data_IF_025145163082
#
_entry.id   IF_025145163082
#
_cell.length_a   1.000
_cell.length_b   1.000
_cell.length_c   1.000
_cell.angle_alpha   90.00
_cell.angle_beta   90.00
_cell.angle_gamma   90.00
#
_symmetry.space_group_name_H-M   'P 1'
#
loop_
_entity.id
_entity.type
_entity.pdbx_description
1 polymer ?
#
# COMPACT_ATOMS: atom_id res chain seq x y z
N UNK A 1 -106.44 95.03 -57.47
CA UNK A 1 -104.90 94.67 -57.36
C UNK A 1 -103.91 95.46 -56.22
N UNK A 2 -104.85 95.79 -55.44
CA UNK A 2 -104.10 95.77 -53.69
C UNK A 2 -103.97 94.82 -52.85
N UNK A 3 -104.86 93.82 -53.17
CA UNK A 3 -105.07 92.69 -51.97
C UNK A 3 -103.66 91.59 -52.01
N UNK A 4 -103.59 91.73 -53.82
CA UNK A 4 -102.66 90.51 -54.00
C UNK A 4 -101.26 91.51 -54.05
N UNK A 5 -100.87 92.27 -53.76
CA UNK A 5 -99.55 93.10 -53.52
C UNK A 5 -99.33 93.24 -51.81
N UNK A 6 -100.54 93.11 -51.14
CA UNK A 6 -100.10 93.14 -49.72
C UNK A 6 -99.69 91.87 -49.54
N UNK A 7 -100.44 90.45 -50.01
CA UNK A 7 -99.81 89.31 -49.94
C UNK A 7 -98.47 89.03 -50.16
N UNK A 8 -97.86 89.52 -51.16
CA UNK A 8 -96.75 89.30 -51.76
C UNK A 8 -95.64 89.89 -51.19
N UNK A 9 -95.79 91.22 -50.70
CA UNK A 9 -95.15 92.04 -49.55
C UNK A 9 -94.99 91.63 -47.98
N UNK A 10 -96.10 90.73 -47.61
CA UNK A 10 -96.38 89.46 -46.64
C UNK A 10 -95.27 88.54 -46.81
N UNK A 11 -95.20 88.03 -48.27
CA UNK A 11 -94.46 86.68 -48.63
C UNK A 11 -93.10 86.88 -48.35
N UNK A 12 -92.92 88.46 -49.06
CA UNK A 12 -91.26 88.59 -49.12
C UNK A 12 -91.00 88.74 -47.83
N UNK A 13 -91.22 89.13 -46.99
CA UNK A 13 -90.91 89.44 -45.03
C UNK A 13 -90.78 88.31 -44.78
N UNK A 14 -91.83 87.46 -44.79
CA UNK A 14 -91.54 85.86 -44.51
C UNK A 14 -90.32 85.39 -45.08
N UNK A 15 -89.88 85.48 -46.75
CA UNK A 15 -88.97 84.67 -46.83
C UNK A 15 -87.36 85.27 -46.11
N UNK A 16 -87.24 86.63 -46.12
CA UNK A 16 -86.49 87.46 -45.60
C UNK A 16 -86.46 87.19 -43.92
N UNK A 17 -87.37 86.86 -43.00
CA UNK A 17 -86.97 86.65 -41.70
C UNK A 17 -86.56 85.16 -41.87
N UNK A 18 -86.86 83.86 -42.58
CA UNK A 18 -86.58 82.73 -42.96
C UNK A 18 -85.24 82.84 -43.60
N UNK A 19 -84.73 83.12 -44.56
CA UNK A 19 -83.33 83.68 -45.19
C UNK A 19 -82.68 84.18 -43.70
N UNK A 20 -82.99 84.94 -42.91
CA UNK A 20 -82.20 86.33 -41.93
C UNK A 20 -81.87 84.68 -40.74
N UNK A 21 -82.84 83.64 -40.43
CA UNK A 21 -82.99 82.42 -39.24
C UNK A 21 -82.20 81.03 -40.07
N UNK A 22 -81.84 80.93 -41.15
CA UNK A 22 -81.21 79.98 -42.13
C UNK A 22 -79.66 80.66 -41.69
N UNK A 23 -79.16 81.81 -42.45
CA UNK A 23 -78.19 82.69 -41.99
C UNK A 23 -77.29 82.61 -40.45
N UNK A 24 -78.36 82.92 -39.66
CA UNK A 24 -78.09 82.48 -38.00
C UNK A 24 -77.47 81.18 -37.83
N UNK A 25 -78.13 80.43 -38.63
CA UNK A 25 -78.48 79.07 -38.24
C UNK A 25 -76.76 78.27 -38.92
N UNK A 26 -76.34 78.71 -40.09
CA UNK A 26 -75.25 78.79 -41.04
C UNK A 26 -74.01 79.26 -40.30
N UNK A 27 -74.41 80.44 -39.31
CA UNK A 27 -73.39 81.29 -39.04
C UNK A 27 -72.64 80.17 -37.39
N UNK A 28 -74.03 79.93 -36.76
CA UNK A 28 -74.29 78.94 -35.61
C UNK A 28 -72.80 77.15 -36.08
N UNK A 29 -73.10 77.31 -36.85
CA UNK A 29 -73.26 75.59 -37.56
C UNK A 29 -71.15 76.03 -37.71
N UNK A 30 -70.93 77.33 -38.09
CA UNK A 30 -69.59 77.56 -39.16
C UNK A 30 -68.68 77.51 -37.61
N UNK A 31 -69.50 77.96 -36.81
CA UNK A 31 -68.54 78.60 -35.33
C UNK A 31 -68.64 76.84 -34.79
N UNK A 32 -69.42 76.14 -34.47
CA UNK A 32 -69.20 74.91 -34.19
C UNK A 32 -68.37 74.29 -35.02
N UNK A 33 -68.26 74.19 -36.44
CA UNK A 33 -67.07 73.35 -37.01
C UNK A 33 -65.52 74.47 -36.72
N UNK A 34 -65.85 75.61 -36.62
CA UNK A 34 -63.92 75.93 -36.27
C UNK A 34 -63.71 75.33 -34.94
N UNK A 35 -64.83 75.27 -33.58
CA UNK A 35 -64.58 74.76 -32.77
C UNK A 35 -64.08 73.13 -32.64
N UNK A 36 -64.82 72.31 -33.38
CA UNK A 36 -64.16 71.03 -33.54
C UNK A 36 -63.06 71.19 -34.30
N UNK A 37 -62.58 71.57 -35.53
CA UNK A 37 -61.34 72.35 -36.12
C UNK A 37 -60.58 72.16 -35.30
N UNK A 38 -60.57 73.14 -34.35
CA UNK A 38 -59.24 73.46 -33.24
C UNK A 38 -59.03 72.14 -32.44
N UNK A 39 -60.57 71.63 -31.80
CA UNK A 39 -60.24 70.68 -30.97
C UNK A 39 -59.14 69.43 -31.62
N UNK A 40 -60.15 69.28 -32.82
CA UNK A 40 -59.28 68.16 -33.54
C UNK A 40 -57.37 68.46 -33.88
N UNK A 41 -57.21 69.83 -33.53
CA UNK A 41 -55.54 70.02 -34.11
C UNK A 41 -55.22 70.10 -33.29
N UNK A 42 -55.67 70.36 -31.49
CA UNK A 42 -55.33 69.95 -30.41
C UNK A 42 -54.74 68.45 -29.66
N UNK A 43 -55.64 68.05 -30.19
CA UNK A 43 -55.98 66.07 -30.17
C UNK A 43 -54.58 65.54 -31.33
N UNK A 44 -54.62 65.87 -32.23
CA UNK A 44 -53.44 65.96 -33.03
C UNK A 44 -52.22 66.23 -32.81
N UNK A 45 -52.23 66.87 -32.05
CA UNK A 45 -51.06 67.50 -31.17
C UNK A 45 -50.39 66.73 -30.37
N UNK A 46 -51.26 66.61 -29.50
CA UNK A 46 -51.41 65.51 -28.07
C UNK A 46 -51.04 63.93 -28.45
N UNK A 47 -51.87 63.07 -29.38
CA UNK A 47 -51.24 62.29 -30.11
C UNK A 47 -49.57 62.17 -30.62
N UNK A 48 -49.37 63.48 -31.26
CA UNK A 48 -47.79 63.44 -31.75
C UNK A 48 -46.90 63.64 -30.48
N UNK A 49 -47.64 63.72 -29.99
CA UNK A 49 -45.98 64.16 -28.84
C UNK A 49 -46.18 62.63 -27.91
N UNK A 50 -47.31 62.02 -27.31
CA UNK A 50 -47.67 60.91 -26.59
C UNK A 50 -46.83 59.68 -27.73
N UNK A 51 -47.24 59.64 -29.08
CA UNK A 51 -46.04 58.89 -29.73
C UNK A 51 -44.45 58.74 -29.49
N UNK A 52 -44.48 60.34 -29.64
CA UNK A 52 -42.86 60.96 -28.97
C UNK A 52 -42.60 60.01 -27.95
N UNK A 53 -43.13 60.57 -26.83
CA UNK A 53 -43.07 60.12 -25.42
C UNK A 53 -42.86 58.28 -25.26
N UNK A 54 -43.27 57.71 -26.10
CA UNK A 54 -43.91 56.29 -26.39
C UNK A 54 -42.22 55.54 -26.86
N UNK A 55 -42.09 56.21 -28.27
CA UNK A 55 -40.39 55.91 -29.06
C UNK A 55 -39.39 56.49 -28.04
N UNK A 56 -39.58 57.44 -27.32
CA UNK A 56 -38.23 57.78 -26.48
C UNK A 56 -37.99 56.86 -25.19
N UNK A 57 -39.36 56.61 -24.34
CA UNK A 57 -39.44 55.48 -23.76
C UNK A 57 -38.99 53.83 -24.03
N UNK A 58 -39.16 53.70 -25.15
CA UNK A 58 -38.69 52.47 -25.39
C UNK A 58 -37.14 52.16 -25.81
N UNK A 59 -36.45 53.19 -26.59
CA UNK A 59 -35.37 53.50 -26.49
C UNK A 59 -34.70 53.53 -25.37
N UNK A 60 -35.01 54.07 -24.44
CA UNK A 60 -34.38 54.03 -23.46
C UNK A 60 -34.80 52.66 -22.30
N UNK A 61 -35.44 51.73 -22.94
CA UNK A 61 -35.74 50.35 -22.15
C UNK A 61 -34.89 49.56 -23.31
N UNK A 62 -35.06 49.58 -24.36
CA UNK A 62 -33.84 48.90 -25.33
C UNK A 62 -32.45 49.09 -24.53
N UNK A 63 -31.91 50.46 -23.87
CA UNK A 63 -30.61 50.57 -24.14
C UNK A 63 -30.17 49.90 -22.86
N UNK A 64 -31.24 49.94 -21.86
CA UNK A 64 -31.53 49.78 -20.43
C UNK A 64 -30.69 48.13 -20.96
N UNK A 65 -31.94 47.41 -21.37
CA UNK A 65 -31.51 45.85 -21.55
C UNK A 65 -30.17 45.50 -22.15
N UNK A 66 -29.89 46.72 -23.19
CA UNK A 66 -28.49 45.74 -23.90
C UNK A 66 -27.81 46.20 -22.76
N UNK A 67 -27.37 47.08 -22.08
CA UNK A 67 -26.68 47.24 -20.75
C UNK A 67 -26.55 46.57 -19.73
N UNK A 68 -27.70 45.90 -19.61
CA UNK A 68 -28.08 44.87 -18.74
C UNK A 68 -27.22 43.78 -19.10
N UNK A 69 -27.58 43.43 -20.60
CA UNK A 69 -26.85 42.08 -21.05
C UNK A 69 -25.51 41.78 -20.82
N UNK A 70 -24.83 43.54 -21.42
CA UNK A 70 -23.08 43.40 -21.81
C UNK A 70 -22.90 43.64 -20.11
N UNK A 71 -23.56 44.22 -18.86
CA UNK A 71 -22.60 44.01 -17.71
C UNK A 71 -23.04 42.39 -17.61
N UNK A 72 -23.90 41.39 -17.32
CA UNK A 72 -24.03 40.24 -17.31
C UNK A 72 -23.21 39.22 -18.21
N UNK A 73 -22.84 39.65 -19.30
CA UNK A 73 -21.61 39.05 -19.85
C UNK A 73 -20.18 39.53 -19.84
N UNK A 74 -19.94 40.65 -19.35
CA UNK A 74 -18.89 41.08 -18.62
C UNK A 74 -18.51 40.38 -16.99
N UNK A 75 -19.78 40.21 -16.58
CA UNK A 75 -19.90 39.23 -14.71
C UNK A 75 -19.53 37.81 -15.42
N UNK A 76 -19.96 37.49 -16.16
CA UNK A 76 -19.79 35.74 -16.58
C UNK A 76 -18.59 35.32 -17.14
N UNK A 77 -18.24 36.89 -17.59
CA UNK A 77 -16.63 36.15 -18.36
C UNK A 77 -15.76 36.56 -17.14
N UNK A 78 -15.90 36.83 -16.55
CA UNK A 78 -15.08 37.35 -14.88
C UNK A 78 -14.89 36.43 -14.41
N UNK A 79 -16.07 35.57 -14.06
CA UNK A 79 -16.06 34.37 -13.19
C UNK A 79 -15.70 33.15 -13.95
N UNK A 80 -15.59 32.66 -15.18
CA UNK A 80 -15.25 31.78 -15.67
C UNK A 80 -13.93 31.99 -16.09
N UNK A 81 -12.93 33.42 -16.11
CA UNK A 81 -11.74 33.82 -16.06
C UNK A 81 -10.95 33.54 -14.42
N UNK A 82 -11.88 33.42 -13.19
CA UNK A 82 -11.30 33.26 -11.86
C UNK A 82 -11.28 31.88 -11.74
N UNK A 83 -12.24 31.09 -12.20
CA UNK A 83 -12.47 29.86 -12.24
C UNK A 83 -11.16 29.24 -13.00
N UNK A 84 -11.19 29.72 -14.38
CA UNK A 84 -9.93 28.92 -14.82
C UNK A 84 -8.61 29.14 -14.08
N UNK A 85 -8.27 30.47 -13.52
CA UNK A 85 -7.29 30.77 -12.75
C UNK A 85 -7.14 30.01 -11.82
N UNK A 86 -7.75 29.53 -11.11
CA UNK A 86 -8.26 28.26 -9.69
C UNK A 86 -8.19 27.08 -10.22
N UNK A 87 -8.69 26.49 -11.45
CA UNK A 87 -7.94 25.78 -12.17
C UNK A 87 -6.32 24.86 -12.37
N UNK A 88 -6.08 26.15 -13.06
CA UNK A 88 -4.92 25.76 -13.18
C UNK A 88 -3.78 26.43 -12.36
N UNK A 89 -3.91 26.79 -11.34
CA UNK A 89 -3.30 27.02 -9.78
C UNK A 89 -3.33 25.41 -9.39
N UNK A 90 -4.41 24.98 -8.87
CA UNK A 90 -5.09 23.37 -8.48
C UNK A 90 -4.09 22.67 -9.30
N UNK A 91 -3.88 22.78 -10.41
CA UNK A 91 -3.14 21.60 -11.37
C UNK A 91 -1.94 21.94 -10.93
N UNK A 92 -1.11 23.24 -10.99
CA UNK A 92 0.27 22.92 -11.22
C UNK A 92 0.78 22.97 -9.37
N UNK A 93 -0.60 23.04 -8.56
CA UNK A 93 0.38 22.61 -7.46
C UNK A 93 -0.01 20.93 -7.39
N UNK A 94 -0.78 20.42 -7.66
CA UNK A 94 -0.94 18.90 -7.71
C UNK A 94 0.03 18.28 -8.44
N UNK A 95 0.43 18.80 -9.94
CA UNK A 95 2.20 18.62 -10.20
C UNK A 95 3.07 18.79 -9.74
N UNK A 96 3.34 20.03 -9.01
CA UNK A 96 4.55 20.01 -7.73
C UNK A 96 4.11 19.08 -6.68
N UNK A 97 3.76 18.85 -6.04
CA UNK A 97 3.14 17.59 -5.03
C UNK A 97 3.75 16.21 -5.50
N UNK A 98 3.49 16.08 -6.93
CA UNK A 98 3.15 14.63 -7.60
C UNK A 98 5.28 14.62 -7.69
N UNK A 99 5.95 15.56 -7.89
CA UNK A 99 7.30 15.70 -8.88
C UNK A 99 8.32 15.93 -7.29
N UNK A 100 7.56 16.12 -6.47
CA UNK A 100 8.18 15.72 -4.59
C UNK A 100 8.63 14.25 -4.43
N UNK A 101 6.91 13.91 -4.37
CA UNK A 101 6.68 12.91 -3.81
C UNK A 101 7.74 11.32 -5.03
N UNK A 102 7.51 11.93 -6.18
CA UNK A 102 8.66 11.13 -7.04
C UNK A 102 9.95 11.40 -6.54
N UNK A 103 10.39 12.22 -6.51
CA UNK A 103 11.87 12.51 -5.48
C UNK A 103 12.07 11.96 -4.65
N UNK A 104 11.05 12.24 -3.52
CA UNK A 104 11.16 11.18 -2.51
C UNK A 104 11.46 9.75 -2.49
N UNK A 105 10.59 9.26 -3.37
CA UNK A 105 10.60 7.69 -3.39
C UNK A 105 11.74 7.57 -4.19
N UNK A 106 12.26 8.45 -5.23
CA UNK A 106 13.83 7.44 -5.72
C UNK A 106 14.76 7.72 -4.75
N UNK A 107 14.77 9.06 -3.72
CA UNK A 107 15.53 8.75 -2.96
C UNK A 107 15.32 7.67 -1.68
N UNK A 108 14.37 7.14 -1.39
CA UNK A 108 14.39 5.99 -0.61
C UNK A 108 14.45 4.63 -1.27
N UNK A 109 14.47 4.64 -2.69
CA UNK A 109 14.71 4.01 -3.46
C UNK A 109 16.37 3.63 -3.53
N UNK A 110 17.27 4.58 -3.66
CA UNK A 110 18.49 4.68 -3.78
C UNK A 110 19.28 4.26 -2.05
N UNK A 111 18.34 4.63 -0.99
CA UNK A 111 18.86 4.83 0.18
C UNK A 111 18.45 2.71 0.68
N UNK A 112 17.62 2.51 0.06
CA UNK A 112 16.90 1.04 -0.08
C UNK A 112 18.42 -0.09 -0.62
N UNK A 113 18.69 0.43 -1.76
CA UNK A 113 19.60 -0.35 -2.16
C UNK A 113 20.90 -0.37 -1.53
N UNK A 114 21.43 1.29 -1.24
CA UNK A 114 22.75 1.25 -0.46
C UNK A 114 22.67 0.53 0.44
N UNK A 115 21.34 0.28 1.56
CA UNK A 115 21.37 -0.46 2.52
C UNK A 115 21.59 -2.04 2.53
N UNK A 116 20.82 -2.76 1.32
CA UNK A 116 21.41 -3.74 0.47
C UNK A 116 22.83 -3.98 -0.28
N UNK A 117 23.43 -3.32 -0.17
CA UNK A 117 24.60 -3.17 -0.55
C UNK A 117 25.42 -3.36 0.65
N UNK A 118 25.27 -2.73 1.46
CA UNK A 118 25.94 -2.75 2.74
C UNK A 118 25.89 -4.25 3.43
N UNK A 119 24.54 -4.80 3.22
CA UNK A 119 24.45 -5.82 4.16
C UNK A 119 24.98 -7.12 3.29
N UNK A 120 24.89 -7.14 2.40
CA UNK A 120 25.45 -7.99 1.36
C UNK A 120 27.53 -8.14 1.35
N UNK A 121 27.55 -6.86 2.04
CA UNK A 121 28.93 -6.86 2.13
C UNK A 121 29.76 -7.21 3.47
N UNK A 122 28.64 -7.16 4.48
CA UNK A 122 28.35 -7.72 5.88
C UNK A 122 28.34 -8.84 6.02
N UNK A 123 27.72 -9.69 5.39
CA UNK A 123 27.01 -10.91 5.19
C UNK A 123 28.25 -11.93 4.64
N UNK A 124 29.25 -11.06 3.59
CA UNK A 124 30.57 -11.75 2.64
C UNK A 124 31.47 -11.65 3.81
N UNK A 125 31.72 -10.66 4.69
CA UNK A 125 32.77 -10.50 5.72
C UNK A 125 32.43 -11.04 7.04
N UNK A 126 31.22 -11.84 7.40
CA UNK A 126 31.06 -12.61 8.36
C UNK A 126 31.33 -13.97 7.74
N UNK A 127 31.07 -14.71 6.61
CA UNK A 127 31.12 -15.56 5.65
C UNK A 127 32.93 -15.95 5.69
N UNK A 128 33.72 -15.32 5.49
CA UNK A 128 34.80 -15.35 5.73
C UNK A 128 35.64 -15.00 6.76
N UNK A 129 35.14 -14.44 7.88
CA UNK A 129 35.06 -14.83 9.55
C UNK A 129 35.25 -16.00 10.05
N UNK A 130 34.04 -16.71 9.37
CA UNK A 130 33.53 -18.15 9.51
C UNK A 130 34.49 -18.89 9.10
N UNK A 131 34.37 -18.64 8.14
CA UNK A 131 35.64 -19.36 6.99
C UNK A 131 36.91 -19.80 7.62
N UNK A 132 37.16 -18.52 8.10
CA UNK A 132 38.77 -18.58 8.94
C UNK A 132 38.67 -18.94 10.20
N UNK A 133 37.76 -19.04 11.66
CA UNK A 133 37.32 -19.91 12.15
C UNK A 133 37.25 -21.25 12.02
N UNK A 134 36.86 -21.81 11.20
CA UNK A 134 36.58 -22.90 10.39
C UNK A 134 38.14 -23.56 10.23
N UNK A 135 38.65 -22.71 9.78
CA UNK A 135 40.45 -23.00 9.30
C UNK A 135 41.46 -22.58 10.42
N UNK A 136 41.37 -21.70 11.94
CA UNK A 136 41.65 -22.14 13.06
C UNK A 136 41.42 -23.38 13.44
N UNK A 137 40.38 -23.90 13.89
CA UNK A 137 40.10 -25.23 14.38
C UNK A 137 40.47 -26.19 13.97
N UNK A 138 40.88 -26.24 12.32
CA UNK A 138 41.35 -27.59 11.66
C UNK A 138 42.66 -27.46 11.81
N UNK A 139 43.43 -26.46 11.72
CA UNK A 139 44.74 -26.31 12.23
C UNK A 139 45.34 -26.37 13.36
N UNK A 140 44.82 -25.95 14.66
CA UNK A 140 44.24 -26.29 15.72
C UNK A 140 44.21 -27.63 15.83
N UNK A 141 43.42 -28.78 15.55
CA UNK A 141 43.61 -30.16 15.55
C UNK A 141 44.35 -30.83 14.68
N UNK A 142 44.61 -30.31 13.87
CA UNK A 142 46.40 -31.08 13.38
C UNK A 142 47.70 -30.75 14.02
N UNK A 143 47.83 -29.58 14.27
CA UNK A 143 48.98 -29.33 15.60
C UNK A 143 48.79 -30.23 16.44
N UNK A 144 47.53 -30.70 17.05
CA UNK A 144 47.23 -31.32 18.31
C UNK A 144 48.02 -32.97 17.94
N UNK A 145 47.33 -33.52 16.53
CA UNK A 145 47.39 -34.82 16.70
C UNK A 145 49.01 -34.71 15.99
N UNK A 146 49.98 -33.83 15.32
CA UNK A 146 51.38 -34.05 15.35
C UNK A 146 52.04 -33.74 16.54
N UNK A 147 51.67 -33.02 17.62
CA UNK A 147 51.89 -32.94 19.42
C UNK A 147 51.91 -34.59 19.75
N UNK A 148 50.50 -35.32 19.73
CA UNK A 148 50.59 -36.55 20.35
C UNK A 148 51.34 -37.90 19.41
N UNK A 149 51.62 -37.60 18.17
CA UNK A 149 52.09 -38.21 17.40
C UNK A 149 53.78 -38.47 17.55
N UNK A 150 54.25 -37.24 17.93
CA UNK A 150 55.60 -36.96 18.55
C UNK A 150 55.90 -37.55 19.71
N UNK A 151 55.03 -37.26 20.85
CA UNK A 151 54.90 -37.84 21.83
C UNK A 151 55.05 -39.50 21.73
N UNK A 152 54.48 -39.96 20.88
CA UNK A 152 54.52 -41.35 21.03
C UNK A 152 55.60 -41.88 20.43
N UNK A 153 55.92 -41.24 19.10
CA UNK A 153 57.48 -41.60 18.98
C UNK A 153 58.60 -41.60 20.01
N UNK A 154 58.72 -40.54 20.44
CA UNK A 154 59.79 -40.25 21.43
C UNK A 154 59.58 -41.56 22.71
N UNK A 155 58.39 -41.59 22.94
CA UNK A 155 58.64 -42.85 24.16
C UNK A 155 58.74 -44.29 23.14
N UNK A 156 58.42 -44.37 21.90
CA UNK A 156 58.79 -45.60 21.25
C UNK A 156 60.58 -45.30 20.99
N UNK A 157 61.01 -44.41 20.78
CA UNK A 157 62.42 -44.32 20.78
C UNK A 157 62.88 -44.68 22.42
N UNK A 158 62.49 -43.81 22.91
CA UNK A 158 62.77 -44.05 24.59
C UNK A 158 63.00 -45.92 25.26
N UNK A 159 61.70 -46.79 24.67
CA UNK A 159 61.81 -48.05 24.73
C UNK A 159 62.59 -49.05 24.30
N UNK A 160 62.91 -48.47 22.58
CA UNK A 160 63.76 -49.53 22.12
C UNK A 160 65.49 -48.76 22.41
N UNK A 161 65.59 -47.62 22.84
CA UNK A 161 66.65 -47.48 23.60
C UNK A 161 67.06 -48.48 25.06
N UNK A 162 66.26 -48.62 25.93
CA UNK A 162 66.15 -49.46 27.22
C UNK A 162 66.40 -50.88 26.58
N UNK A 163 65.79 -50.95 25.69
CA UNK A 163 65.71 -52.59 24.99
C UNK A 163 67.55 -53.02 24.22
N UNK A 164 67.73 -52.01 23.58
CA UNK A 164 69.26 -52.05 23.18
C UNK A 164 70.44 -51.99 24.28
N UNK A 165 70.06 -51.32 25.62
CA UNK A 165 70.41 -51.03 26.79
C UNK A 165 71.01 -52.70 26.94
N UNK A 166 69.44 -53.09 27.75
CA UNK A 166 69.03 -54.30 28.32
C UNK A 166 70.53 -55.35 27.37
N UNK A 167 69.81 -55.59 26.31
CA UNK A 167 70.33 -56.72 25.22
C UNK A 167 72.17 -56.44 25.34
N UNK A 168 72.72 -55.34 25.24
CA UNK A 168 74.05 -55.00 25.16
C UNK A 168 74.71 -55.40 26.89
N UNK A 169 74.00 -54.97 27.72
CA UNK A 169 74.13 -55.59 29.36
C UNK A 169 74.76 -57.07 29.62
N UNK A 170 73.12 -57.41 29.08
CA UNK A 170 73.16 -59.41 29.16
C UNK A 170 74.12 -60.15 28.52
N UNK A 171 74.50 -59.39 27.20
CA UNK A 171 75.64 -60.08 26.40
C UNK A 171 76.93 -59.80 27.18
N UNK A 172 77.25 -58.72 27.92
CA UNK A 172 78.44 -58.32 28.23
C UNK A 172 79.38 -58.45 29.43
N UNK A 173 78.14 -59.23 30.67
CA UNK A 173 78.56 -59.36 31.88
C UNK A 173 77.54 -60.23 32.81
N UNK A 174 78.21 -61.18 32.91
CA UNK A 174 77.63 -61.88 34.46
C UNK A 174 78.14 -62.21 35.53
N UNK A 175 78.52 -60.73 35.77
CA UNK A 175 78.69 -60.81 37.31
C UNK A 175 77.14 -59.76 38.05
N UNK A 176 76.75 -60.31 39.49
CA UNK A 176 75.50 -59.73 40.19
C UNK A 176 75.42 -57.83 39.90
N UNK A 177 76.43 -57.52 40.12
CA UNK A 177 76.18 -55.81 39.74
C UNK A 177 75.24 -55.44 38.03
N UNK A 178 75.75 -56.42 37.13
CA UNK A 178 75.26 -56.01 35.95
C UNK A 178 73.52 -56.46 36.00
N UNK A 179 73.12 -58.09 36.65
CA UNK A 179 72.12 -58.12 36.99
C UNK A 179 71.22 -57.21 37.66
N UNK A 180 71.70 -56.51 38.71
CA UNK A 180 70.82 -55.89 39.23
C UNK A 180 70.30 -54.24 38.43
N UNK A 181 71.77 -53.93 37.58
CA UNK A 181 71.31 -52.94 36.68
C UNK A 181 70.68 -53.20 35.26
N UNK A 182 70.46 -54.48 34.99
CA UNK A 182 69.14 -54.91 33.84
C UNK A 182 68.27 -55.02 34.42
N UNK A 183 67.40 -55.35 35.89
CA UNK A 183 66.46 -55.68 36.38
C UNK A 183 65.87 -53.83 36.57
N UNK A 184 66.95 -53.12 36.88
CA UNK A 184 66.26 -51.56 37.08
C UNK A 184 66.23 -51.00 35.79
N UNK A 185 67.05 -51.49 34.42
CA UNK A 185 66.15 -50.77 33.13
C UNK A 185 65.19 -51.74 32.92
N UNK A 186 64.96 -52.85 32.91
CA UNK A 186 63.64 -53.76 32.67
C UNK A 186 62.11 -53.36 33.21
N UNK A 187 62.47 -51.98 34.83
CA UNK A 187 61.19 -51.94 36.06
C UNK A 187 61.29 -50.70 34.80
N UNK A 188 62.30 -49.50 34.78
CA UNK A 188 62.62 -48.52 34.15
C UNK A 188 61.36 -48.80 32.90
N UNK A 189 61.93 -49.64 31.62
CA UNK A 189 61.08 -49.66 30.62
C UNK A 189 59.41 -50.25 30.72
N UNK A 190 59.43 -51.07 31.77
CA UNK A 190 57.77 -51.50 32.02
C UNK A 190 56.94 -50.09 32.42
N UNK A 191 57.61 -48.65 32.90
CA UNK A 191 56.94 -47.54 32.95
C UNK A 191 56.85 -46.96 31.82
N UNK A 192 58.06 -46.92 31.26
CA UNK A 192 57.68 -46.50 29.47
C UNK A 192 56.76 -47.38 29.05
N UNK A 193 56.37 -47.98 29.02
CA UNK A 193 55.42 -48.67 28.11
C UNK A 193 53.99 -48.71 28.67
N UNK A 194 54.08 -48.50 30.08
CA UNK A 194 52.61 -47.75 30.46
C UNK A 194 52.47 -46.56 30.45
N UNK A 195 53.46 -45.37 29.96
CA UNK A 195 53.12 -44.14 29.71
C UNK A 195 53.16 -44.47 28.41
N UNK A 196 53.34 -45.21 27.44
CA UNK A 196 52.75 -45.21 26.06
C UNK A 196 51.36 -45.77 25.74
N UNK A 197 51.20 -46.72 26.96
CA UNK A 197 49.31 -47.25 26.40
C UNK A 197 48.52 -46.02 26.94
N UNK A 198 48.83 -45.63 28.06
CA UNK A 198 48.05 -44.61 28.02
C UNK A 198 48.24 -43.42 27.05
N UNK A 199 49.20 -42.91 26.82
CA UNK A 199 48.98 -41.76 26.01
C UNK A 199 48.54 -42.57 24.71
N UNK A 200 48.28 -43.79 23.88
CA UNK A 200 47.74 -44.10 22.84
C UNK A 200 45.81 -44.11 23.79
N UNK A 201 45.61 -44.39 24.25
CA UNK A 201 44.72 -44.66 25.15
C UNK A 201 44.19 -42.56 25.09
N UNK A 202 44.84 -42.22 25.69
CA UNK A 202 44.66 -40.14 25.38
C UNK A 202 44.04 -39.94 23.95
N UNK A 203 44.81 -40.53 23.18
CA UNK A 203 44.89 -39.64 21.64
C UNK A 203 43.72 -40.69 21.70
N UNK A 204 43.43 -42.01 21.18
CA UNK A 204 42.31 -42.42 20.69
C UNK A 204 41.12 -41.26 21.60
N UNK A 205 40.76 -41.21 22.93
CA UNK A 205 39.89 -40.65 23.24
C UNK A 205 39.55 -38.87 22.44
N UNK A 206 40.82 -38.14 22.54
CA UNK A 206 40.98 -36.69 22.04
C UNK A 206 40.32 -37.18 20.62
N UNK A 207 40.54 -38.09 19.61
CA UNK A 207 40.13 -38.13 18.56
C UNK A 207 38.80 -38.22 18.69
N UNK A 208 38.38 -38.93 19.19
CA UNK A 208 37.01 -39.50 19.92
C UNK A 208 35.66 -38.28 19.67
N UNK A 209 36.30 -37.45 21.04
CA UNK A 209 35.95 -36.36 21.93
C UNK A 209 35.73 -34.82 19.96
N UNK A 210 36.73 -34.78 19.16
CA UNK A 210 36.96 -33.98 18.34
C UNK A 210 36.13 -34.28 17.45
N UNK A 211 35.40 -35.47 17.12
CA UNK A 211 34.21 -35.84 16.27
C UNK A 211 33.43 -35.12 16.50
N UNK A 212 32.71 -35.09 17.46
CA UNK A 212 31.40 -34.66 17.63
C UNK A 212 31.02 -33.21 17.57
N UNK A 213 31.95 -32.29 17.67
CA UNK A 213 32.05 -30.48 17.37
C UNK A 213 31.95 -30.41 15.85
N UNK A 214 32.31 -31.11 15.39
CA UNK A 214 32.16 -30.70 13.33
C UNK A 214 30.75 -31.40 13.23
N UNK A 215 30.27 -32.53 13.72
CA UNK A 215 29.05 -33.12 13.44
C UNK A 215 28.34 -31.61 14.01
N UNK A 216 27.86 -31.24 15.03
CA UNK A 216 27.27 -30.39 15.61
C UNK A 216 27.09 -29.00 14.13
N UNK A 217 28.92 -28.39 14.15
CA UNK A 217 28.55 -27.59 12.79
C UNK A 217 28.23 -27.96 11.45
N UNK A 218 28.19 -29.38 11.31
CA UNK A 218 27.72 -29.29 10.13
C UNK A 218 26.17 -28.81 9.80
N UNK A 219 25.72 -29.16 11.10
CA UNK A 219 24.15 -28.97 10.73
C UNK A 219 24.14 -27.02 10.69
N UNK A 220 25.02 -25.98 11.51
CA UNK A 220 25.16 -25.00 11.25
C UNK A 220 25.74 -24.33 9.63
N UNK A 221 26.33 -24.78 9.46
CA UNK A 221 26.72 -24.01 8.26
C UNK A 221 26.23 -24.62 6.47
N UNK A 222 25.19 -25.39 6.89
CA UNK A 222 24.70 -25.93 5.71
C UNK A 222 23.39 -25.14 5.04
N UNK A 223 23.12 -23.69 5.98
CA UNK A 223 22.37 -22.88 6.30
C UNK A 223 22.03 -22.18 4.23
N UNK A 224 22.90 -22.61 3.84
CA UNK A 224 23.21 -22.00 2.29
C UNK A 224 22.34 -23.10 1.26
N UNK A 225 22.52 -23.96 1.47
CA UNK A 225 21.78 -25.71 0.65
C UNK A 225 20.97 -26.57 0.92
N UNK A 226 20.64 -26.98 2.38
CA UNK A 226 20.10 -28.53 2.48
C UNK A 226 19.18 -28.36 3.45
N UNK A 227 17.99 -28.76 3.15
CA UNK A 227 16.58 -28.76 3.45
C UNK A 227 16.31 -28.70 4.84
N UNK A 228 15.52 -27.93 5.45
CA UNK A 228 15.29 -27.40 6.99
C UNK A 228 15.02 -28.71 7.57
N UNK A 229 15.06 -29.03 8.84
CA UNK A 229 15.02 -30.30 9.61
C UNK A 229 13.60 -30.16 9.91
N UNK A 230 12.80 -31.36 9.94
CA UNK A 230 10.95 -31.42 10.08
C UNK A 230 10.02 -30.32 11.24
N UNK A 231 10.88 -29.83 12.53
CA UNK A 231 11.21 -29.19 13.28
C UNK A 231 11.05 -27.52 12.63
N UNK A 232 11.56 -26.92 11.90
CA UNK A 232 12.21 -26.04 11.10
C UNK A 232 11.21 -25.39 10.51
N UNK A 233 10.24 -26.66 9.92
CA UNK A 233 8.93 -26.15 8.97
C UNK A 233 7.39 -26.03 9.76
N UNK A 234 7.63 -27.11 11.15
CA UNK A 234 6.63 -27.04 11.32
C UNK A 234 6.31 -25.78 12.33
N UNK A 235 7.20 -25.21 12.81
CA UNK A 235 6.76 -23.75 13.02
C UNK A 235 6.21 -22.68 12.86
N UNK A 236 6.87 -22.49 11.14
CA UNK A 236 6.04 -21.66 10.21
C UNK A 236 4.41 -21.99 9.76
N UNK A 237 4.76 -23.63 9.37
CA UNK A 237 3.50 -24.34 8.94
C UNK A 237 2.47 -23.69 10.25
N UNK A 238 2.65 -24.11 11.86
CA UNK A 238 1.72 -23.25 12.42
C UNK A 238 1.52 -21.90 12.92
N UNK A 239 2.84 -20.67 12.67
CA UNK A 239 2.35 -19.72 12.44
C UNK A 239 1.64 -19.02 11.37
N UNK A 240 1.65 -20.01 10.36
CA UNK A 240 0.88 -19.86 9.18
C UNK A 240 -0.66 -19.79 9.03
N UNK A 241 -1.00 -21.15 9.84
CA UNK A 241 -2.37 -21.33 10.61
C UNK A 241 -2.70 -20.35 11.17
N UNK A 242 -2.17 -20.04 12.22
CA UNK A 242 -2.32 -18.89 13.04
C UNK A 242 -3.08 -18.00 12.62
N UNK A 243 -2.51 -17.53 11.73
CA UNK A 243 -3.05 -15.92 10.48
C UNK A 243 -3.91 -16.26 9.73
N UNK A 244 -4.05 -17.65 9.41
CA UNK A 244 -4.92 -17.98 8.38
C UNK A 244 -6.39 -18.01 9.45
N UNK A 245 -6.66 -18.46 10.94
CA UNK A 245 -7.32 -18.83 11.67
C UNK A 245 -7.90 -17.11 11.97
N UNK A 246 -6.58 -15.86 12.04
CA UNK A 246 -7.19 -14.75 11.80
C UNK A 246 -8.33 -14.36 11.08
N UNK A 247 -7.30 -14.32 10.10
CA UNK A 247 -8.13 -13.69 8.56
C UNK A 247 -9.74 -14.83 8.15
N UNK A 248 -9.60 -15.58 8.52
CA UNK A 248 -10.85 -16.28 8.52
C UNK A 248 -11.87 -15.25 9.57
N UNK A 249 -11.16 -15.02 10.68
CA UNK A 249 -12.49 -14.54 11.39
C UNK A 249 -12.54 -13.17 11.17
N UNK A 250 -11.47 -12.07 10.71
CA UNK A 250 -11.64 -10.90 9.78
C UNK A 250 -12.60 -11.06 8.71
N UNK A 251 -12.10 -12.05 7.53
CA UNK A 251 -13.14 -12.66 6.29
C UNK A 251 -15.01 -12.59 7.08
N UNK A 252 -14.71 -13.61 8.23
CA UNK A 252 -16.37 -13.48 9.03
C UNK A 252 -17.15 -12.29 9.30
N UNK A 253 -16.03 -11.66 9.96
CA UNK A 253 -16.59 -10.13 10.61
C UNK A 253 -17.16 -9.16 9.22
N UNK A 254 -15.67 -9.08 8.13
CA UNK A 254 -16.46 -8.12 7.47
C UNK A 254 -17.57 -8.73 6.62
N UNK A 255 -17.73 -10.24 6.17
CA UNK A 255 -19.20 -10.47 5.63
C UNK A 255 -20.51 -10.20 6.14
N UNK A 256 -19.95 -10.06 7.96
CA UNK A 256 -21.12 -9.62 9.05
C UNK A 256 -21.61 -8.77 8.51
N UNK A 257 -20.60 -7.53 8.62
CA UNK A 257 -21.60 -6.42 8.53
C UNK A 257 -21.77 -5.90 7.26
N UNK A 258 -21.25 -6.65 6.07
CA UNK A 258 -21.92 -6.51 4.56
C UNK A 258 -23.47 -7.10 4.70
N UNK A 259 -23.90 -8.26 5.33
CA UNK A 259 -25.28 -8.76 5.41
C UNK A 259 -26.27 -7.87 6.25
N UNK A 260 -25.67 -7.42 7.33
CA UNK A 260 -26.35 -6.39 8.15
C UNK A 260 -27.07 -5.36 7.44
N UNK A 261 -26.02 -4.93 6.66
CA UNK A 261 -26.48 -3.46 5.83
C UNK A 261 -26.68 -3.62 4.75
N UNK A 262 -26.43 -4.03 3.63
CA UNK A 262 -26.89 -4.60 2.64
C UNK A 262 -26.67 -5.99 1.74
N UNK A 263 -27.32 -7.35 1.60
CA UNK A 263 -26.40 -8.17 1.49
C UNK A 263 -26.26 -8.45 -0.16
N UNK A 264 -26.81 -7.69 -0.98
CA UNK A 264 -26.56 -7.57 -2.33
C UNK A 264 -24.70 -6.83 -2.57
N UNK A 265 -24.12 -6.24 -1.09
CA UNK A 265 -22.83 -6.02 -1.73
C UNK A 265 -21.69 -6.84 -1.87
N UNK A 266 -21.84 -8.32 -0.99
CA UNK A 266 -21.46 -9.47 -1.54
C UNK A 266 -21.50 -10.43 -2.81
N UNK A 267 -22.50 -9.75 -3.69
CA UNK A 267 -22.83 -10.07 -5.06
C UNK A 267 -21.84 -10.42 -6.24
N UNK A 268 -21.05 -11.81 -6.04
CA UNK A 268 -20.13 -12.34 -6.99
C UNK A 268 -19.33 -12.71 -6.46
N UNK A 269 -18.83 -12.22 -4.92
CA UNK A 269 -18.39 -12.72 -4.32
C UNK A 269 -18.23 -14.55 -3.87
N UNK A 270 -17.60 -15.43 -4.10
CA UNK A 270 -17.58 -16.81 -3.31
C UNK A 270 -16.59 -17.10 -2.39
N UNK A 271 -16.72 -17.20 -1.58
CA UNK A 271 -15.44 -17.57 -0.48
C UNK A 271 -14.51 -18.77 -0.84
N UNK A 272 -13.14 -18.76 -0.63
CA UNK A 272 -12.40 -19.63 -1.00
C UNK A 272 -12.97 -21.31 -0.83
N UNK A 273 -12.16 -22.03 -1.15
CA UNK A 273 -12.49 -23.78 -0.57
C UNK A 273 -11.72 -23.76 0.93
N UNK A 274 -10.51 -23.04 1.11
CA UNK A 274 -9.82 -22.84 2.51
C UNK A 274 -9.99 -22.26 3.25
N UNK A 275 -11.92 -21.49 3.18
CA UNK A 275 -12.18 -20.40 4.29
C UNK A 275 -13.37 -21.61 4.97
N UNK A 276 -13.69 -23.31 4.66
CA UNK A 276 -14.42 -23.69 4.75
C UNK A 276 -14.26 -24.62 5.49
N UNK A 277 -12.91 -25.38 5.17
CA UNK A 277 -11.70 -26.30 5.95
C UNK A 277 -12.09 -25.68 7.67
N UNK A 278 -12.85 -27.06 8.49
CA UNK A 278 -12.56 -26.83 9.48
C UNK A 278 -11.25 -27.27 10.21
N UNK A 279 -10.83 -25.98 11.08
CA UNK A 279 -9.49 -26.43 11.72
C UNK A 279 -9.48 -26.86 12.69
N UNK A 280 -9.31 -28.05 12.92
CA UNK A 280 -9.32 -29.30 14.35
C UNK A 280 -7.62 -28.86 14.43
N UNK A 281 -7.27 -28.24 14.72
CA UNK A 281 -5.50 -27.77 15.11
C UNK A 281 -4.93 -28.64 15.69
N UNK A 282 -5.47 -29.12 17.04
CA UNK A 282 -5.30 -30.32 17.87
C UNK A 282 -4.74 -31.81 16.51
N UNK A 283 -5.47 -32.20 15.89
CA UNK A 283 -5.46 -32.93 15.12
C UNK A 283 -4.71 -33.15 13.99
N UNK A 284 -4.59 -31.58 13.58
CA UNK A 284 -3.84 -31.27 12.48
C UNK A 284 -2.02 -30.84 12.93
N UNK A 285 -2.29 -30.57 13.77
CA UNK A 285 -0.70 -30.53 15.11
C UNK A 285 0.10 -31.69 15.22
N UNK A 286 -0.63 -32.92 15.21
CA UNK A 286 -0.24 -34.30 16.09
C UNK A 286 -0.39 -35.15 14.42
N UNK A 287 -0.39 -34.26 12.94
CA UNK A 287 -0.62 -35.32 11.76
C UNK A 287 1.09 -34.74 11.17
N UNK A 288 1.15 -33.47 11.47
CA UNK A 288 2.64 -32.54 11.32
C UNK A 288 3.56 -33.33 11.73
N UNK A 289 3.40 -34.20 13.13
CA UNK A 289 5.17 -34.36 13.56
C UNK A 289 4.68 -35.62 12.87
N UNK A 290 4.28 -36.45 12.33
CA UNK A 290 3.98 -37.43 11.20
C UNK A 290 4.71 -37.33 9.84
N UNK A 291 4.29 -36.75 9.34
CA UNK A 291 4.90 -35.82 8.38
C UNK A 291 6.29 -36.10 7.91
N UNK A 292 6.79 -36.49 6.26
CA UNK A 292 7.89 -36.77 6.08
C UNK A 292 8.43 -35.11 5.35
N UNK A 293 9.52 -34.83 5.50
CA UNK A 293 9.92 -33.55 5.30
C UNK A 293 9.63 -32.77 3.89
N UNK A 294 9.25 -34.04 2.93
CA UNK A 294 8.57 -33.72 1.65
C UNK A 294 7.48 -32.82 2.12
N UNK A 295 6.41 -33.65 2.15
CA UNK A 295 4.83 -33.52 2.97
C UNK A 295 4.66 -32.39 3.42
N UNK A 296 5.71 -32.07 4.52
CA UNK A 296 5.74 -30.81 5.49
C UNK A 296 5.85 -29.42 4.53
N UNK A 297 7.11 -29.55 3.75
CA UNK A 297 7.25 -28.82 2.47
C UNK A 297 5.80 -28.16 1.58
N UNK A 298 5.20 -29.20 1.13
CA UNK A 298 3.88 -29.51 0.12
C UNK A 298 3.04 -28.86 0.43
N UNK A 299 3.00 -29.23 2.00
CA UNK A 299 1.50 -28.39 2.60
C UNK A 299 2.04 -26.75 3.55
N UNK A 300 3.36 -26.55 3.33
CA UNK A 300 3.82 -25.36 3.57
C UNK A 300 3.27 -24.87 2.60
N UNK A 301 3.42 -25.04 1.03
CA UNK A 301 3.43 -24.16 0.15
C UNK A 301 1.73 -23.77 0.25
N UNK A 302 0.58 -25.21 -0.64
CA UNK A 302 -0.35 -25.08 0.21
C UNK A 302 -1.06 -24.51 1.04
N UNK A 303 -0.55 -23.98 2.29
CA UNK A 303 -0.84 -23.21 3.23
C UNK A 303 -0.31 -21.74 2.76
N UNK A 304 0.87 -21.50 1.80
CA UNK A 304 1.19 -20.41 1.64
C UNK A 304 0.05 -19.72 0.31
N UNK A 305 -0.66 -20.81 -0.39
CA UNK A 305 -1.13 -20.37 -1.25
C UNK A 305 -2.96 -20.38 -0.73
N UNK A 306 -3.63 -21.14 0.05
CA UNK A 306 -4.28 -21.22 0.66
C UNK A 306 -4.96 -19.59 1.38
N UNK A 307 -3.42 -19.04 2.23
CA UNK A 307 -3.12 -17.60 2.95
C UNK A 307 -3.62 -16.79 1.76
N UNK A 308 -3.30 -16.70 0.58
CA UNK A 308 -2.79 -15.26 -0.22
C UNK A 308 -4.51 -15.66 -0.56
N UNK A 309 -5.36 -16.98 -1.42
CA UNK A 309 -6.07 -16.45 -1.52
C UNK A 309 -7.36 -16.30 -0.78
N UNK A 310 -7.00 -16.56 0.29
CA UNK A 310 -8.04 -15.81 1.53
C UNK A 310 -7.48 -14.39 1.45
N UNK A 311 -6.33 -13.79 1.68
CA UNK A 311 -6.05 -12.07 1.44
C UNK A 311 -6.37 -11.55 0.73
N UNK A 312 -6.21 -12.44 -0.94
CA UNK A 312 -7.19 -11.46 -1.80
C UNK A 312 -8.73 -11.35 -1.61
N UNK A 313 -9.31 -12.70 -1.38
CA UNK A 313 -10.94 -12.53 -0.82
C UNK A 313 -11.28 -11.76 0.19
N UNK A 314 -10.23 -11.22 1.12
CA UNK A 314 -10.89 -10.14 1.99
C UNK A 314 -10.37 -8.84 1.97
N UNK A 315 -9.72 -8.75 0.65
CA UNK A 315 -9.19 -7.75 0.25
C UNK A 315 -10.46 -7.67 -1.39
N UNK A 316 -11.24 -8.37 -1.78
CA UNK A 316 -12.04 -8.39 -2.54
C UNK A 316 -13.11 -7.75 -1.86
N UNK A 317 -13.64 -8.42 -0.60
CA UNK A 317 -14.90 -7.38 0.61
C UNK A 317 -14.85 -6.13 0.66
N UNK A 318 -13.04 -5.69 1.50
CA UNK A 318 -13.03 -4.55 1.65
C UNK A 318 -13.35 -3.44 -0.07
N UNK A 319 -12.85 -4.10 -0.98
CA UNK A 319 -13.14 -3.17 -1.88
C UNK A 319 -14.39 -3.11 -2.60
N UNK A 320 -15.11 -3.63 -2.46
CA UNK A 320 -16.77 -4.20 -2.41
C UNK A 320 -17.88 -3.04 -1.09
N UNK A 321 -17.11 -2.86 -0.21
CA UNK A 321 -17.55 -2.53 0.92
C UNK A 321 -17.34 -0.27 0.61
N UNK A 322 -16.10 -0.38 0.06
CA UNK A 322 -15.81 0.95 -0.24
C UNK A 322 -15.90 1.36 -1.44
N UNK A 323 -16.31 0.58 -2.47
CA UNK A 323 -17.20 0.93 -3.54
C UNK A 323 -18.97 1.25 -3.30
N UNK A 324 -19.55 0.78 -2.03
CA UNK A 324 -20.91 0.63 -1.70
C UNK A 324 -21.10 0.95 -0.69
N UNK A 325 -20.65 1.10 0.75
CA UNK A 325 -20.95 1.83 1.61
C UNK A 325 -19.45 1.95 2.76
N UNK A 326 -18.74 2.95 2.09
CA UNK A 326 -17.28 3.65 2.48
C UNK A 326 -18.00 4.04 4.16
N UNK A 327 -18.98 4.15 4.63
CA UNK A 327 -18.99 4.26 6.13
C UNK A 327 -18.83 3.23 6.72
N UNK A 328 -19.19 2.09 6.27
CA UNK A 328 -18.63 1.07 7.10
C UNK A 328 -16.82 0.72 7.10
N UNK A 329 -16.40 1.39 5.91
CA UNK A 329 -15.01 1.19 5.97
C UNK A 329 -14.45 1.94 7.22
N UNK A 330 -15.02 3.03 7.93
CA UNK A 330 -14.71 4.01 9.01
C UNK A 330 -14.54 2.80 10.25
N UNK A 331 -15.99 2.32 10.63
CA UNK A 331 -16.16 1.41 11.50
C UNK A 331 -15.12 0.45 11.69
N UNK A 332 -14.63 -0.31 10.47
CA UNK A 332 -13.56 -1.10 10.27
C UNK A 332 -12.21 -0.84 10.96
N UNK A 333 -12.12 0.63 10.56
CA UNK A 333 -10.65 0.94 10.88
C UNK A 333 -11.00 1.25 12.25
N UNK A 334 -11.70 1.98 12.72
CA UNK A 334 -12.19 2.19 14.18
C UNK A 334 -12.06 0.81 14.99
N UNK A 335 -12.71 -0.25 14.79
CA UNK A 335 -12.58 -1.59 15.34
C UNK A 335 -10.96 -2.00 15.25
N UNK A 336 -10.23 -1.62 14.33
CA UNK A 336 -8.63 -2.52 14.29
C UNK A 336 -8.07 -1.34 15.04
N UNK A 337 -8.38 -0.02 15.17
CA UNK A 337 -7.41 0.75 15.70
C UNK A 337 -7.94 0.67 17.46
N UNK A 338 -8.97 0.23 18.09
CA UNK A 338 -9.26 -0.35 19.25
C UNK A 338 -9.07 -1.65 19.96
N UNK A 339 -8.34 -2.25 18.81
CA UNK A 339 -8.03 -3.86 19.28
C UNK A 339 -6.18 -4.03 19.13
N UNK A 340 -5.38 -2.72 18.70
CA UNK A 340 -4.02 -2.71 18.60
C UNK A 340 -3.86 -2.28 20.03
#
# INVERSE_FOLDING_TARGET
MNDRFQQFEKEVAQYREESAKAQAEVDRLLEILKEMENEKNDKDKKIAELERQIKDQNKKVANLKHKEQVEKKKSAQMLEEARRREDNLNDSSQQLQVEELMMAMEKVKQELESMKAKLSSTQQSLAEKETHLTNLRAERRKHLEEVLEMKQEALLAAISEKDANIALLELSSSKKKTQDEVAALKREKDRLVQQLKQQTQNRMKLMADNYEDDNLKSSYFNQTNHKPSPDQVIQPLLDLDQNRSKLKLYIGHLTALCHDRDPLILRGLTPPTSYHLDDDRAAWKEELQKMTLEQLHDELEKGEKDSTELQEFANAILQQIADHCPDILEQVVNALEESS
#
